data_IF_188158068466
#
_entry.id   IF_188158068466
#
_cell.length_a   1.000
_cell.length_b   1.000
_cell.length_c   1.000
_cell.angle_alpha   90.00
_cell.angle_beta   90.00
_cell.angle_gamma   90.00
#
_symmetry.space_group_name_H-M   'P 1'
#
loop_
_entity.id
_entity.type
_entity.pdbx_description
1 polymer ?
#
# COMPACT_ATOMS: atom_id res chain seq x y z
N UNK A 1 -26.08 20.26 -32.39
CA UNK A 1 -24.51 21.23 -31.64
C UNK A 1 -25.14 20.34 -30.62
N UNK A 2 -26.20 20.28 -30.01
CA UNK A 2 -26.34 19.42 -28.42
C UNK A 2 -25.99 18.42 -28.38
N UNK A 3 -25.58 17.57 -29.49
CA UNK A 3 -25.11 15.89 -29.46
C UNK A 3 -23.48 15.52 -29.53
N UNK A 4 -22.81 16.72 -29.88
CA UNK A 4 -21.67 16.78 -29.37
C UNK A 4 -20.88 17.45 -27.79
N UNK A 5 -22.07 18.39 -27.86
CA UNK A 5 -21.59 18.66 -26.54
C UNK A 5 -21.88 17.47 -25.33
N UNK A 6 -22.74 16.61 -25.36
CA UNK A 6 -22.87 15.26 -24.71
C UNK A 6 -22.27 14.70 -24.78
N UNK A 7 -21.17 14.41 -25.71
CA UNK A 7 -20.24 13.39 -25.89
C UNK A 7 -18.76 14.27 -25.88
N UNK A 8 -18.59 15.27 -25.60
CA UNK A 8 -17.49 15.39 -24.92
C UNK A 8 -17.43 15.30 -23.09
N UNK A 9 -18.63 15.82 -23.31
CA UNK A 9 -18.49 15.44 -21.44
C UNK A 9 -18.74 14.03 -21.30
N UNK A 10 -19.24 13.42 -22.17
CA UNK A 10 -19.03 11.55 -21.17
C UNK A 10 -17.84 11.24 -21.38
N UNK A 11 -17.14 11.70 -22.59
CA UNK A 11 -15.37 11.84 -23.00
C UNK A 11 -14.86 12.05 -21.84
N UNK A 12 -15.04 13.32 -21.33
CA UNK A 12 -14.10 13.66 -20.25
C UNK A 12 -14.62 12.97 -18.61
N UNK A 13 -15.73 12.80 -18.74
CA UNK A 13 -16.17 12.27 -18.01
C UNK A 13 -15.42 10.62 -17.18
N UNK A 14 -15.52 9.75 -18.48
CA UNK A 14 -14.47 8.80 -18.44
C UNK A 14 -13.18 8.53 -18.50
N UNK A 15 -12.92 10.55 -19.18
CA UNK A 15 -10.78 10.46 -18.50
C UNK A 15 -10.57 10.64 -17.08
N UNK A 16 -11.88 11.31 -16.29
CA UNK A 16 -12.00 11.97 -14.89
C UNK A 16 -11.85 10.35 -14.20
N UNK A 17 -12.44 9.33 -14.65
CA UNK A 17 -12.40 7.99 -13.83
C UNK A 17 -11.18 7.24 -14.01
N UNK A 18 -10.52 7.38 -15.33
CA UNK A 18 -9.61 7.12 -15.51
C UNK A 18 -8.39 7.47 -15.18
N UNK A 19 -8.38 8.47 -14.28
CA UNK A 19 -7.30 9.10 -13.15
C UNK A 19 -6.85 8.54 -12.18
N UNK A 20 -8.15 7.68 -11.46
CA UNK A 20 -7.96 7.61 -10.07
C UNK A 20 -6.75 6.31 -9.97
N UNK A 21 -5.68 7.18 -9.70
CA UNK A 21 -4.47 6.31 -9.55
C UNK A 21 -4.71 5.45 -8.13
N UNK A 22 -4.67 4.01 -8.14
CA UNK A 22 -4.98 3.13 -7.37
C UNK A 22 -3.81 2.94 -6.32
N UNK A 23 -3.39 2.49 -5.39
CA UNK A 23 -2.56 2.47 -4.42
C UNK A 23 -1.82 0.77 -4.69
N UNK A 24 -2.78 -0.10 -5.19
CA UNK A 24 -3.24 -1.58 -5.65
C UNK A 24 -2.00 -1.58 -6.38
N UNK A 25 -1.23 -3.11 -6.18
CA UNK A 25 -0.32 -3.47 -7.18
C UNK A 25 1.06 -3.62 -6.24
N UNK A 26 2.09 -3.52 -6.89
CA UNK A 26 3.58 -3.69 -6.33
C UNK A 26 4.49 -2.39 -6.32
N UNK A 27 4.84 -2.37 -5.45
CA UNK A 27 5.82 -0.70 -5.38
C UNK A 27 6.91 -1.18 -4.24
N UNK A 28 8.27 -0.42 -4.95
CA UNK A 28 9.13 -0.79 -4.17
C UNK A 28 10.47 0.14 -4.48
N UNK A 29 11.20 0.40 -3.13
CA UNK A 29 12.80 1.43 -3.60
C UNK A 29 13.90 0.08 -3.00
N UNK A 30 14.91 0.89 -2.83
CA UNK A 30 16.24 0.04 -2.48
C UNK A 30 16.12 -0.50 -1.60
N UNK A 31 14.94 -0.33 -0.68
CA UNK A 31 15.36 -1.25 0.39
C UNK A 31 13.96 -1.63 0.94
N UNK A 32 12.64 -1.69 0.38
CA UNK A 32 11.72 -2.53 0.92
C UNK A 32 10.81 -2.78 -1.10
N UNK A 33 10.01 -3.73 -0.40
CA UNK A 33 9.00 -3.73 -2.08
C UNK A 33 7.71 -3.92 -0.92
N UNK A 34 6.82 -2.96 -1.29
CA UNK A 34 5.33 -3.28 -0.75
C UNK A 34 4.16 -3.30 -1.38
N UNK A 35 3.37 -4.59 -1.10
CA UNK A 35 2.35 -4.70 -1.97
C UNK A 35 0.44 -4.64 -1.11
N UNK A 36 0.31 -4.18 -1.89
CA UNK A 36 -1.21 -3.09 -1.72
C UNK A 36 -2.58 -3.92 -2.24
N UNK A 37 -3.44 -5.06 -1.88
CA UNK A 37 -4.44 -5.19 -2.46
C UNK A 37 -6.05 -4.42 -1.96
N UNK A 38 -6.37 -3.67 -2.60
CA UNK A 38 -7.71 -2.85 -1.93
C UNK A 38 -8.80 -3.56 -2.18
N UNK A 39 -8.93 -4.64 -2.56
CA UNK A 39 -10.10 -5.04 -2.90
C UNK A 39 -10.37 -6.28 -1.13
N UNK A 40 -9.24 -6.62 -0.97
CA UNK A 40 -8.90 -7.61 0.53
C UNK A 40 -8.60 -6.96 1.50
N UNK A 41 -8.15 -5.79 1.34
CA UNK A 41 -7.73 -5.11 2.29
C UNK A 41 -6.29 -5.36 2.75
N UNK A 42 -5.73 -5.80 1.98
CA UNK A 42 -4.12 -6.52 2.81
C UNK A 42 -3.25 -6.05 2.35
N UNK A 43 -1.81 -6.03 2.90
CA UNK A 43 -0.66 -5.53 2.62
C UNK A 43 0.35 -6.30 2.61
N UNK A 44 1.32 -6.30 2.12
CA UNK A 44 2.60 -6.81 2.31
C UNK A 44 4.12 -6.21 2.11
N UNK A 45 4.92 -6.38 3.17
CA UNK A 45 6.06 -5.42 3.07
C UNK A 45 7.46 -6.67 2.73
N UNK A 46 8.09 -6.29 2.41
CA UNK A 46 9.01 -7.12 2.11
C UNK A 46 10.71 -6.07 2.21
N UNK A 47 11.31 -6.71 3.31
CA UNK A 47 12.56 -5.83 3.35
C UNK A 47 13.73 -6.43 2.54
N UNK A 48 14.19 -5.77 1.72
CA UNK A 48 15.46 -6.05 1.18
C UNK A 48 16.80 -6.62 1.80
N UNK A 49 16.88 -5.50 2.79
CA UNK A 49 18.31 -5.19 3.69
C UNK A 49 18.11 -6.27 4.57
N UNK A 50 16.73 -6.65 5.49
CA UNK A 50 16.98 -6.73 6.68
C UNK A 50 17.70 -8.20 7.53
N UNK A 51 18.18 -7.77 8.37
CA UNK A 51 19.02 -9.22 9.55
C UNK A 51 18.11 -10.15 10.10
N UNK A 52 16.68 -9.59 10.85
CA UNK A 52 16.35 -10.02 11.46
C UNK A 52 14.78 -10.47 10.52
N UNK A 53 13.75 -9.47 10.18
CA UNK A 53 12.69 -9.55 9.92
C UNK A 53 12.56 -9.59 8.30
N UNK A 54 12.20 -10.42 7.48
CA UNK A 54 12.02 -10.44 6.38
C UNK A 54 10.92 -9.74 5.60
N UNK A 55 9.77 -9.95 6.48
CA UNK A 55 8.59 -9.85 5.67
C UNK A 55 7.42 -9.43 7.08
N UNK A 56 6.87 -8.31 6.49
CA UNK A 56 5.45 -8.05 7.40
C UNK A 56 4.13 -8.38 6.33
N UNK A 57 2.82 -8.77 7.03
CA UNK A 57 1.86 -8.82 6.13
C UNK A 57 0.94 -8.48 7.15
N UNK A 58 -0.41 -7.96 6.84
CA UNK A 58 -1.39 -7.12 7.56
C UNK A 58 -2.77 -6.73 6.99
N UNK A 59 -3.25 -6.18 7.84
CA UNK A 59 -4.45 -5.18 7.18
C UNK A 59 -4.55 -3.78 6.65
N UNK A 60 -4.96 -2.93 5.90
CA UNK A 60 -5.12 -2.06 5.71
C UNK A 60 -6.60 -1.26 5.34
N UNK A 61 -6.66 -0.06 5.83
CA UNK A 61 -8.03 0.83 5.61
C UNK A 61 -7.54 1.89 4.99
N UNK A 62 -8.53 2.79 4.28
CA UNK A 62 -8.23 3.91 3.69
C UNK A 62 -9.07 4.71 4.48
N UNK A 63 -8.75 6.23 4.83
CA UNK A 63 -9.68 7.24 5.08
C UNK A 63 -10.43 7.73 4.06
N UNK A 64 -11.89 7.96 4.34
CA UNK A 64 -12.18 8.27 3.08
C UNK A 64 -11.99 9.84 2.71
N UNK A 65 -11.51 10.61 3.67
CA UNK A 65 -12.02 11.73 3.60
C UNK A 65 -10.41 12.53 3.54
N UNK A 66 -9.85 11.75 3.81
CA UNK A 66 -8.28 12.01 3.65
C UNK A 66 -7.31 11.27 2.83
N UNK A 67 -6.14 11.58 2.12
CA UNK A 67 -5.37 10.87 1.48
C UNK A 67 -4.65 9.90 2.18
N UNK A 68 -5.07 9.24 3.56
CA UNK A 68 -4.35 8.46 4.50
C UNK A 68 -4.78 7.03 4.58
N UNK A 69 -3.86 6.61 4.69
CA UNK A 69 -4.09 4.94 4.91
C UNK A 69 -3.54 4.54 6.52
N UNK A 70 -4.28 3.11 6.97
CA UNK A 70 -4.02 2.43 8.59
C UNK A 70 -3.45 1.52 7.92
N UNK A 71 -2.27 1.00 8.66
CA UNK A 71 -1.96 -0.28 8.55
C UNK A 71 -1.74 -1.02 9.73
N UNK A 72 -2.54 -1.90 9.60
CA UNK A 72 -2.47 -2.80 10.98
C UNK A 72 -1.33 -4.37 10.64
N UNK A 73 -0.35 -4.60 11.64
CA UNK A 73 0.63 -5.58 10.95
C UNK A 73 0.02 -6.63 11.94
N UNK A 74 -0.28 -7.68 10.86
CA UNK A 74 -0.93 -9.37 11.93
C UNK A 74 0.50 -10.09 11.89
N UNK A 75 1.11 -10.42 10.81
CA UNK A 75 1.86 -11.03 11.06
C UNK A 75 3.73 -10.54 10.48
N UNK A 76 4.76 -11.70 10.91
CA UNK A 76 6.22 -11.11 10.47
C UNK A 76 6.46 -12.77 10.17
N UNK A 77 7.65 -12.42 9.25
CA UNK A 77 8.38 -13.26 8.72
C UNK A 77 9.98 -13.29 9.39
N UNK A 78 10.31 -13.98 9.90
CA UNK A 78 12.26 -13.95 10.10
C UNK A 78 13.18 -13.90 8.91
N UNK A 79 14.32 -13.82 8.87
CA UNK A 79 15.13 -14.41 8.16
C UNK A 79 15.26 -15.80 8.38
N UNK A 80 14.88 -17.09 9.12
CA UNK A 80 14.86 -17.90 9.07
C UNK A 80 13.17 -18.93 8.31
N UNK A 81 12.19 -17.87 8.02
CA UNK A 81 10.87 -18.55 7.59
C UNK A 81 10.60 -18.70 8.36
N UNK A 82 10.49 -18.23 9.89
CA UNK A 82 9.54 -18.58 10.86
C UNK A 82 8.69 -17.35 10.71
N UNK A 83 7.56 -18.18 10.57
CA UNK A 83 6.30 -17.53 11.01
C UNK A 83 5.76 -16.98 12.00
N UNK A 84 5.69 -15.64 12.65
CA UNK A 84 5.30 -15.07 13.77
C UNK A 84 3.83 -14.30 13.72
N UNK A 85 2.54 -14.38 14.81
CA UNK A 85 1.67 -14.14 14.62
C UNK A 85 1.68 -12.90 15.54
N UNK A 86 1.35 -11.52 15.42
CA UNK A 86 1.63 -10.69 16.00
C UNK A 86 -0.01 -10.52 17.40
N UNK A 87 0.57 -10.76 18.51
CA UNK A 87 -0.73 -10.45 19.12
C UNK A 87 -1.09 -9.16 19.89
N UNK A 88 -1.88 -8.97 19.61
CA UNK A 88 -3.01 -7.70 19.89
C UNK A 88 -3.35 -7.22 20.70
N UNK A 89 -2.73 -8.27 21.92
CA UNK A 89 -3.50 -8.01 23.77
C UNK A 89 -2.67 -7.48 24.53
N UNK A 90 -2.34 -6.48 24.24
CA UNK A 90 -1.67 -5.31 24.62
C UNK A 90 -2.04 -4.06 24.23
N UNK A 91 -2.42 -3.15 24.83
CA UNK A 91 -2.69 -1.82 24.33
C UNK A 91 -1.95 -1.12 23.65
N UNK A 92 -0.68 -1.66 22.73
CA UNK A 92 0.06 -1.27 21.58
C UNK A 92 -0.55 -2.05 20.73
N UNK A 93 -1.39 -1.41 19.82
CA UNK A 93 -1.57 -2.23 18.37
C UNK A 93 -0.59 -1.93 17.42
N UNK A 94 0.49 -2.80 17.19
CA UNK A 94 1.24 -2.74 15.29
C UNK A 94 0.46 -2.29 14.57
N UNK A 95 0.60 -0.29 14.85
CA UNK A 95 -0.23 0.12 13.59
C UNK A 95 0.58 1.43 13.23
N UNK A 96 0.59 1.68 12.33
CA UNK A 96 0.70 2.70 12.01
C UNK A 96 -0.41 3.57 10.54
N UNK A 97 0.04 4.66 10.84
CA UNK A 97 -0.68 5.35 9.89
C UNK A 97 -0.20 6.73 9.29
N UNK A 98 -0.06 6.78 7.78
CA UNK A 98 0.43 6.93 6.76
C UNK A 98 -0.41 7.94 5.98
N UNK A 99 -0.01 8.79 5.48
CA UNK A 99 -0.21 9.90 4.19
C UNK A 99 0.67 9.49 3.46
N UNK A 100 -0.73 9.23 2.06
CA UNK A 100 0.15 8.70 0.96
C UNK A 100 -0.73 9.57 -0.65
N UNK A 101 0.74 9.78 -1.21
CA UNK A 101 0.16 10.43 -3.03
C UNK A 101 0.95 9.79 -3.70
N UNK A 102 0.12 9.88 -4.94
CA UNK A 102 0.92 9.06 -6.12
C UNK A 102 0.71 9.93 -7.44
N UNK A 103 1.87 10.17 -7.95
CA UNK A 103 2.18 11.17 -9.11
C UNK A 103 3.10 10.58 -9.86
N UNK A 104 2.50 10.38 -10.86
CA UNK A 104 3.69 9.60 -12.02
C UNK A 104 4.21 8.37 -11.87
N UNK A 105 3.46 7.70 -11.17
CA UNK A 105 3.62 5.91 -10.89
C UNK A 105 4.88 6.09 -9.71
N UNK A 106 4.99 7.32 -8.98
CA UNK A 106 5.70 7.34 -8.14
C UNK A 106 4.55 7.30 -6.70
N UNK A 107 4.95 6.69 -5.26
CA UNK A 107 4.03 6.85 -4.21
C UNK A 107 5.05 7.50 -3.42
N UNK A 108 4.42 8.43 -2.58
CA UNK A 108 5.20 8.78 -0.97
C UNK A 108 4.39 8.40 -0.09
N UNK A 109 4.66 7.58 1.12
CA UNK A 109 4.30 7.46 2.26
C UNK A 109 5.47 8.36 3.11
N UNK A 110 3.90 9.30 3.97
CA UNK A 110 4.30 9.80 5.31
C UNK A 110 4.06 9.64 6.20
N UNK A 111 4.73 9.84 7.06
CA UNK A 111 4.66 8.99 8.55
C UNK A 111 4.32 10.56 9.20
N UNK A 112 3.32 11.11 9.85
CA UNK A 112 3.46 12.15 10.88
C UNK A 112 3.85 12.20 11.73
N UNK A 113 3.84 10.81 12.72
CA UNK A 113 4.82 10.49 13.98
C UNK A 113 6.23 10.43 14.07
N UNK A 114 6.86 10.10 12.83
CA UNK A 114 8.33 10.21 12.51
C UNK A 114 8.37 11.71 11.81
N UNK A 115 7.66 11.98 11.18
CA UNK A 115 8.14 13.43 10.23
C UNK A 115 8.85 13.03 9.10
N UNK A 116 8.84 11.92 8.61
CA UNK A 116 9.60 10.82 7.48
C UNK A 116 8.68 10.60 6.48
N UNK A 117 9.10 10.69 4.79
CA UNK A 117 8.64 10.20 3.82
C UNK A 117 9.27 9.40 3.42
N UNK A 118 8.84 8.55 2.58
CA UNK A 118 9.69 7.03 2.42
C UNK A 118 8.73 7.28 0.70
N UNK A 119 9.86 7.10 -0.43
CA UNK A 119 9.28 7.08 -2.21
C UNK A 119 9.28 5.48 -2.32
N UNK A 120 8.77 5.49 -3.29
CA UNK A 120 8.34 4.09 -4.03
C UNK A 120 8.25 4.47 -5.73
N UNK A 121 8.86 3.73 -6.37
CA UNK A 121 8.31 3.67 -7.99
C UNK A 121 7.30 2.26 -8.07
N UNK A 122 6.13 2.45 -8.94
CA UNK A 122 5.61 1.40 -9.34
C UNK A 122 6.31 -0.08 -9.97
N UNK A 123 6.40 -0.90 -9.16
CA UNK A 123 7.22 -2.19 -9.91
C UNK A 123 5.59 -3.17 -10.78
N UNK A 124 7.18 -4.12 -11.55
CA UNK A 124 5.65 -5.12 -12.28
C UNK A 124 6.12 -6.50 -11.85
N UNK A 125 6.41 -6.79 -9.87
CA UNK A 125 7.36 -7.99 -9.83
C UNK A 125 5.91 -8.48 -8.70
N UNK A 126 6.08 -9.94 -9.04
CA UNK A 126 4.85 -10.55 -8.05
C UNK A 126 5.38 -10.99 -6.90
N UNK A 127 4.63 -11.00 -5.93
CA UNK A 127 5.09 -11.43 -4.50
C UNK A 127 4.40 -12.65 -4.87
N UNK A 128 5.22 -13.60 -4.36
CA UNK A 128 4.92 -14.83 -4.13
C UNK A 128 4.22 -15.72 -2.69
N UNK A 129 4.69 -14.71 -1.46
CA UNK A 129 4.70 -15.19 -0.22
C UNK A 129 3.70 -14.44 0.05
N UNK A 130 2.50 -13.66 -0.54
CA UNK A 130 1.65 -13.13 -0.83
C UNK A 130 0.04 -13.89 -0.25
N UNK A 131 0.55 -14.72 -1.51
CA UNK A 131 -0.71 -15.88 -1.54
C UNK A 131 -0.67 -16.94 -0.32
N UNK A 132 0.79 -17.20 0.28
CA UNK A 132 1.04 -17.86 1.08
C UNK A 132 0.26 -17.44 2.32
N UNK A 133 0.32 -16.18 2.88
CA UNK A 133 -0.07 -15.61 4.03
C UNK A 133 -1.98 -15.14 3.89
N UNK A 134 -1.74 -15.10 2.98
CA UNK A 134 -3.49 -14.69 2.45
C UNK A 134 -4.31 -16.14 1.96
#
# INVERSE_FOLDING_TARGET
MSKFIKITLIIFLLFSCSVNKTLDGTWENEEKIIYFDSIQKKFVIINKKANEIVEFAGEFDFDKYSDSISLTYLYLINNKNDFFMIENNTHEKFYEQLQYNIKNEKLELYNLNLEKSYFFIKSNQEIPLAQKVF
#
